data_IF_477594479645
#
_entry.id   IF_477594479645
#
_cell.length_a   1.000
_cell.length_b   1.000
_cell.length_c   1.000
_cell.angle_alpha   90.00
_cell.angle_beta   90.00
_cell.angle_gamma   90.00
#
_symmetry.space_group_name_H-M   'P 1'
#
loop_
_entity.id
_entity.type
_entity.pdbx_description
1 polymer ?
#
# COMPACT_ATOMS: atom_id res chain seq x y z
N UNK A 1 54.64 53.36 -40.57
CA UNK A 1 53.43 53.35 -40.12
C UNK A 1 52.78 52.15 -39.68
N UNK A 2 52.31 52.01 -38.25
CA UNK A 2 51.34 51.05 -37.84
C UNK A 2 50.37 49.66 -38.69
N UNK A 3 50.26 48.98 -38.40
CA UNK A 3 50.06 48.32 -37.30
C UNK A 3 49.54 46.80 -37.47
N UNK A 4 49.74 45.55 -36.94
CA UNK A 4 49.25 44.28 -36.67
C UNK A 4 47.95 44.19 -36.24
N UNK A 5 47.07 43.16 -36.70
CA UNK A 5 46.25 41.95 -35.48
C UNK A 5 45.28 41.52 -36.73
N UNK A 6 44.62 40.18 -35.77
CA UNK A 6 45.09 38.98 -35.30
C UNK A 6 43.56 38.10 -35.80
N UNK A 7 43.85 36.87 -34.87
CA UNK A 7 42.81 35.85 -35.42
C UNK A 7 42.03 35.34 -34.38
N UNK A 8 40.78 34.66 -34.56
CA UNK A 8 39.62 34.09 -33.78
C UNK A 8 38.86 33.25 -34.41
N UNK A 9 38.69 32.31 -33.88
CA UNK A 9 38.16 31.18 -34.22
C UNK A 9 36.97 30.89 -33.73
N UNK A 10 36.23 30.09 -34.79
CA UNK A 10 34.71 29.27 -34.87
C UNK A 10 34.45 28.34 -33.79
N UNK A 11 33.39 28.65 -33.19
CA UNK A 11 32.81 27.28 -31.85
C UNK A 11 32.00 26.75 -32.12
N UNK A 12 31.92 25.77 -32.59
CA UNK A 12 30.31 24.45 -33.05
C UNK A 12 29.74 24.24 -31.96
N UNK A 13 28.53 24.63 -31.53
CA UNK A 13 27.92 23.98 -30.24
C UNK A 13 27.12 23.02 -30.86
N UNK A 14 26.82 21.36 -30.27
CA UNK A 14 26.12 20.66 -30.87
C UNK A 14 25.06 20.15 -29.61
N UNK A 15 24.01 20.09 -30.18
CA UNK A 15 22.52 20.36 -29.62
C UNK A 15 21.79 19.27 -29.38
N UNK A 16 21.30 19.32 -27.93
CA UNK A 16 21.48 17.77 -27.64
C UNK A 16 19.92 16.94 -28.07
N UNK A 17 19.41 15.99 -28.30
CA UNK A 17 18.02 15.85 -28.75
C UNK A 17 17.69 14.84 -27.02
N UNK A 18 17.11 15.04 -26.41
CA UNK A 18 15.99 14.84 -25.12
C UNK A 18 14.94 13.75 -26.15
N UNK A 19 14.51 12.74 -26.45
CA UNK A 19 13.48 12.56 -26.85
C UNK A 19 12.33 12.12 -25.71
N UNK A 20 11.73 12.80 -24.96
CA UNK A 20 10.31 12.77 -24.19
C UNK A 20 9.87 11.75 -24.46
N UNK A 21 9.59 11.01 -23.00
CA UNK A 21 9.15 9.27 -23.14
C UNK A 21 7.72 10.11 -22.48
N UNK A 22 6.64 10.10 -23.36
CA UNK A 22 5.16 10.74 -22.63
C UNK A 22 5.10 9.62 -20.96
N UNK A 23 4.39 10.07 -19.99
CA UNK A 23 4.35 9.17 -19.21
C UNK A 23 2.84 9.03 -19.70
N UNK A 24 2.97 7.24 -19.85
CA UNK A 24 1.75 6.82 -20.13
C UNK A 24 0.39 7.04 -18.54
N UNK A 25 -0.42 7.67 -18.80
CA UNK A 25 -1.73 7.78 -17.90
C UNK A 25 -2.13 6.08 -17.40
N UNK A 26 -1.84 6.25 -16.53
CA UNK A 26 -2.64 4.73 -16.06
C UNK A 26 -4.54 4.52 -16.11
N UNK A 27 -4.55 3.75 -16.55
CA UNK A 27 -5.86 3.46 -16.83
C UNK A 27 -7.07 3.34 -15.63
N UNK A 28 -7.89 3.90 -14.95
CA UNK A 28 -8.46 3.67 -13.98
C UNK A 28 -9.93 2.92 -14.32
N UNK A 29 -10.59 1.89 -13.81
CA UNK A 29 -11.20 0.96 -13.90
C UNK A 29 -12.35 0.40 -12.36
N UNK A 30 -13.42 0.71 -12.79
CA UNK A 30 -13.81 0.61 -11.16
C UNK A 30 -15.37 -0.24 -11.83
N UNK A 31 -15.85 -0.91 -10.76
CA UNK A 31 -17.20 -1.90 -10.81
C UNK A 31 -17.85 -0.88 -9.73
N UNK A 32 -19.14 -0.22 -10.16
CA UNK A 32 -19.79 0.21 -9.83
C UNK A 32 -21.49 0.01 -9.43
N UNK A 33 -21.82 -1.26 -10.07
CA UNK A 33 -22.60 -2.47 -9.74
C UNK A 33 -22.66 -3.40 -10.87
N UNK A 34 -23.57 -4.48 -10.49
CA UNK A 34 -23.84 -5.68 -11.32
C UNK A 34 -25.57 -5.82 -11.59
N UNK A 35 -26.22 -6.18 -12.61
CA UNK A 35 -27.70 -5.75 -12.90
C UNK A 35 -28.22 -7.07 -14.15
N UNK A 36 -28.85 -8.24 -13.71
CA UNK A 36 -29.21 -8.52 -14.78
C UNK A 36 -27.82 -9.23 -16.05
N UNK A 37 -26.99 -9.68 -15.32
CA UNK A 37 -25.90 -10.24 -15.89
C UNK A 37 -24.69 -8.97 -16.25
N UNK A 38 -25.21 -7.80 -16.24
CA UNK A 38 -24.73 -6.81 -17.02
C UNK A 38 -23.31 -6.06 -15.67
N UNK A 39 -22.18 -5.52 -16.11
CA UNK A 39 -21.65 -4.72 -14.98
C UNK A 39 -21.89 -3.51 -15.59
N UNK A 40 -22.06 -2.44 -14.34
CA UNK A 40 -21.87 -1.07 -14.51
C UNK A 40 -20.14 -0.63 -13.59
N UNK A 41 -20.10 0.36 -15.04
CA UNK A 41 -18.13 0.43 -15.03
C UNK A 41 -18.15 1.38 -15.40
N UNK A 42 -17.29 2.57 -14.59
CA UNK A 42 -16.65 3.39 -14.55
C UNK A 42 -14.94 3.15 -14.90
N UNK A 43 -14.73 4.33 -16.19
CA UNK A 43 -13.27 4.01 -16.50
C UNK A 43 -12.92 5.70 -16.68
N UNK A 44 -11.64 5.97 -15.77
CA UNK A 44 -11.30 7.14 -16.35
C UNK A 44 -11.87 8.57 -15.16
N UNK A 45 -13.01 7.77 -14.56
CA UNK A 45 -14.10 9.05 -14.15
C UNK A 45 -15.07 9.30 -14.73
N UNK A 46 -14.91 8.48 -16.35
CA UNK A 46 -16.41 8.86 -17.16
C UNK A 46 -17.35 8.59 -16.77
N UNK A 47 -18.41 8.66 -17.61
CA UNK A 47 -19.63 8.65 -17.04
C UNK A 47 -20.23 6.89 -16.84
N UNK A 48 -20.55 6.21 -15.84
CA UNK A 48 -20.87 5.12 -15.66
C UNK A 48 -21.67 4.07 -16.70
N UNK A 49 -21.18 3.21 -17.26
CA UNK A 49 -21.76 2.40 -18.95
C UNK A 49 -21.72 0.96 -18.33
N UNK A 50 -23.21 0.30 -18.67
CA UNK A 50 -23.30 -1.01 -18.48
C UNK A 50 -22.49 -1.82 -19.78
N UNK A 51 -22.13 -2.91 -19.57
CA UNK A 51 -21.12 -3.47 -20.27
C UNK A 51 -21.83 -5.57 -20.47
N UNK A 52 -21.88 -5.60 -21.03
CA UNK A 52 -22.32 -7.00 -21.00
C UNK A 52 -21.15 -8.11 -21.82
N UNK A 53 -21.51 -9.46 -21.15
CA UNK A 53 -19.86 -10.18 -21.51
C UNK A 53 -19.73 -10.50 -23.07
N UNK A 54 -18.44 -10.35 -23.37
CA UNK A 54 -18.03 -10.15 -24.58
C UNK A 54 -17.73 -8.62 -24.84
N UNK A 55 -18.71 -7.64 -24.38
CA UNK A 55 -18.09 -6.46 -24.77
C UNK A 55 -16.99 -5.40 -24.06
N UNK A 56 -16.09 -4.73 -25.41
CA UNK A 56 -15.30 -4.41 -24.81
C UNK A 56 -15.63 -2.35 -25.46
N UNK A 57 -14.69 -1.96 -24.19
CA UNK A 57 -15.00 -0.21 -24.27
C UNK A 57 -13.83 0.31 -23.66
N UNK A 58 -13.26 1.04 -24.25
CA UNK A 58 -11.48 1.96 -23.80
C UNK A 58 -10.40 0.69 -23.44
N UNK A 59 -10.39 -0.05 -23.91
CA UNK A 59 -9.59 -1.41 -23.67
C UNK A 59 -9.83 -2.39 -22.47
N UNK A 60 -11.12 -2.06 -21.59
CA UNK A 60 -11.43 -2.83 -21.21
C UNK A 60 -12.41 -4.08 -21.69
N UNK A 61 -12.46 -5.04 -21.58
CA UNK A 61 -13.68 -5.84 -21.81
C UNK A 61 -13.79 -7.04 -20.79
N UNK A 62 -15.93 -6.76 -20.67
CA UNK A 62 -16.02 -7.86 -19.72
C UNK A 62 -16.29 -9.32 -20.11
N UNK A 63 -15.56 -10.00 -19.49
CA UNK A 63 -15.60 -11.44 -19.75
C UNK A 63 -16.48 -12.37 -19.10
N UNK A 64 -17.04 -11.93 -18.09
CA UNK A 64 -18.20 -12.96 -16.88
C UNK A 64 -18.49 -12.16 -15.58
N UNK A 65 -20.20 -12.17 -15.44
CA UNK A 65 -20.41 -11.51 -13.86
C UNK A 65 -20.71 -12.49 -13.59
N UNK A 66 -20.63 -12.50 -11.96
CA UNK A 66 -21.21 -13.13 -10.97
C UNK A 66 -21.43 -12.91 -9.35
N UNK A 67 -22.53 -12.12 -9.44
CA UNK A 67 -23.17 -12.00 -8.25
C UNK A 67 -23.02 -10.39 -8.21
N UNK A 68 -21.97 -10.32 -7.31
CA UNK A 68 -21.62 -8.68 -7.24
C UNK A 68 -20.07 -8.48 -7.75
N UNK A 69 -20.03 -9.48 -8.56
CA UNK A 69 -18.36 -9.13 -9.05
C UNK A 69 -18.40 -9.69 -10.69
N UNK A 70 -17.21 -8.93 -11.35
CA UNK A 70 -17.21 -9.03 -12.31
C UNK A 70 -15.51 -9.21 -13.21
N UNK A 71 -15.14 -9.89 -13.98
CA UNK A 71 -14.11 -10.31 -14.46
C UNK A 71 -14.11 -9.77 -16.11
N UNK A 72 -12.95 -9.07 -15.71
CA UNK A 72 -12.77 -8.37 -16.62
C UNK A 72 -11.02 -8.49 -17.65
N UNK A 73 -11.12 -8.28 -18.62
CA UNK A 73 -9.76 -8.26 -19.54
C UNK A 73 -9.62 -7.01 -19.49
N UNK A 74 -8.61 -6.25 -18.73
CA UNK A 74 -8.18 -4.81 -19.15
C UNK A 74 -6.78 -4.70 -19.79
N UNK A 75 -6.52 -4.28 -21.12
CA UNK A 75 -5.28 -4.14 -21.54
C UNK A 75 -4.61 -5.68 -21.81
N UNK A 76 -5.22 -6.33 -21.82
CA UNK A 76 -5.22 -8.05 -22.44
C UNK A 76 -5.01 -8.99 -20.70
N UNK A 77 -5.34 -8.40 -19.83
CA UNK A 77 -4.88 -8.85 -18.20
C UNK A 77 -6.33 -9.47 -17.74
N UNK A 78 -6.56 -10.37 -17.48
CA UNK A 78 -7.73 -10.58 -16.62
C UNK A 78 -7.64 -10.25 -15.48
N UNK A 79 -8.72 -9.05 -14.55
CA UNK A 79 -8.99 -8.95 -13.70
C UNK A 79 -10.45 -9.28 -13.12
N UNK A 80 -10.31 -9.24 -11.43
CA UNK A 80 -11.76 -9.70 -11.04
C UNK A 80 -12.10 -8.20 -10.11
N UNK A 81 -12.84 -7.85 -10.42
CA UNK A 81 -13.96 -6.26 -9.74
C UNK A 81 -14.76 -7.02 -9.22
N UNK A 82 -14.78 -5.95 -7.74
CA UNK A 82 -16.09 -6.09 -6.97
C UNK A 82 -16.68 -4.81 -6.76
N UNK A 83 -18.16 -5.00 -6.61
CA UNK A 83 -18.63 -3.90 -6.45
C UNK A 83 -18.57 -3.09 -5.16
N UNK A 84 -17.77 -1.63 -5.29
CA UNK A 84 -17.54 -0.91 -3.81
C UNK A 84 -15.94 -0.93 -3.36
N UNK A 85 -14.91 -1.96 -4.71
CA UNK A 85 -13.79 -1.96 -4.38
C UNK A 85 -13.27 -0.62 -5.21
N UNK A 86 -11.62 -0.12 -4.31
CA UNK A 86 -11.18 0.99 -5.31
C UNK A 86 -10.87 0.51 -6.73
N UNK A 87 -10.84 1.36 -7.44
CA UNK A 87 -10.53 1.81 -9.02
C UNK A 87 -9.27 1.06 -8.77
N UNK A 88 -9.09 0.20 -9.74
CA UNK A 88 -8.08 -0.75 -10.16
C UNK A 88 -7.02 0.67 -11.71
N UNK A 89 -5.84 0.35 -11.41
CA UNK A 89 -5.37 1.13 -12.50
C UNK A 89 -4.34 0.58 -13.38
N UNK A 90 -4.58 0.45 -14.45
CA UNK A 90 -3.89 -0.91 -15.55
C UNK A 90 -3.28 -0.36 -16.73
N UNK A 91 -1.81 0.26 -16.05
CA UNK A 91 -1.10 0.92 -17.20
C UNK A 91 0.37 0.29 -16.33
N UNK A 92 1.11 -0.03 -15.42
CA UNK A 92 1.90 -1.00 -15.25
C UNK A 92 2.02 -2.13 -15.88
N UNK A 93 3.18 -2.79 -16.74
CA UNK A 93 2.80 -4.37 -16.97
C UNK A 93 3.57 -4.83 -15.41
N UNK A 94 2.91 -5.57 -14.64
CA UNK A 94 3.64 -6.50 -13.73
C UNK A 94 5.00 -6.77 -14.38
N UNK A 95 6.01 -6.33 -14.84
CA UNK A 95 7.72 -6.76 -14.45
C UNK A 95 6.68 -7.74 -12.64
N UNK A 96 7.67 -8.86 -12.52
CA UNK A 96 7.39 -9.85 -11.39
C UNK A 96 7.13 -9.28 -10.03
N UNK A 97 6.05 -10.13 -9.31
CA UNK A 97 5.91 -9.36 -8.13
C UNK A 97 7.46 -9.81 -7.17
N UNK A 98 8.29 -8.37 -7.25
CA UNK A 98 9.79 -8.10 -6.63
C UNK A 98 9.61 -6.45 -6.67
N UNK A 99 9.30 -5.91 -5.54
CA UNK A 99 9.43 -4.34 -5.67
C UNK A 99 8.85 -3.40 -6.38
N UNK A 100 7.96 -3.59 -6.90
CA UNK A 100 6.40 -2.63 -6.71
C UNK A 100 6.14 -2.11 -5.44
N UNK A 101 6.61 -0.78 -5.50
CA UNK A 101 6.19 0.21 -4.16
C UNK A 101 5.10 0.22 -3.86
N UNK A 102 5.00 -0.89 -2.84
CA UNK A 102 3.73 -0.79 -1.98
C UNK A 102 3.40 0.73 -1.08
N UNK A 103 2.19 0.93 -1.82
CA UNK A 103 1.75 2.44 -1.25
C UNK A 103 0.83 2.22 -0.29
N UNK A 104 0.65 2.79 0.71
CA UNK A 104 -0.76 2.40 2.06
C UNK A 104 -0.90 4.00 2.15
N UNK A 105 -2.00 4.02 2.25
CA UNK A 105 -2.59 5.22 2.71
C UNK A 105 -3.90 5.54 3.50
N UNK A 106 -3.50 6.18 4.83
CA UNK A 106 -4.57 6.23 5.68
C UNK A 106 -5.27 7.45 6.14
N UNK A 107 -6.33 7.57 6.58
CA UNK A 107 -6.78 8.69 6.84
C UNK A 107 -7.24 8.65 8.55
N UNK A 108 -6.60 9.66 9.21
CA UNK A 108 -7.17 9.84 10.86
C UNK A 108 -8.61 9.83 11.03
N UNK A 109 -8.66 9.41 12.47
CA UNK A 109 -10.02 9.09 12.57
C UNK A 109 -10.08 10.49 13.64
N UNK A 110 -11.33 10.58 13.97
CA UNK A 110 -11.58 12.22 14.83
C UNK A 110 -11.09 12.17 15.83
N UNK A 111 -10.00 11.50 16.64
CA UNK A 111 -9.19 11.90 17.29
C UNK A 111 -7.93 12.08 16.84
N UNK A 112 -7.59 11.69 16.07
CA UNK A 112 -6.52 12.11 14.66
C UNK A 112 -5.31 11.05 15.07
N UNK A 113 -5.82 10.09 14.84
CA UNK A 113 -4.99 8.52 15.04
C UNK A 113 -5.19 7.67 14.01
N UNK A 114 -3.99 7.32 13.25
CA UNK A 114 -3.84 6.08 12.42
C UNK A 114 -4.49 4.90 12.82
N UNK A 115 -5.46 4.60 12.31
CA UNK A 115 -5.96 3.00 12.24
C UNK A 115 -6.44 2.05 11.53
N UNK A 116 -4.95 1.14 10.74
CA UNK A 116 -5.52 0.03 9.94
C UNK A 116 -6.19 -0.86 10.31
N UNK A 117 -7.08 -1.41 9.69
CA UNK A 117 -6.96 -3.06 9.77
C UNK A 117 -5.80 -3.85 9.02
N UNK A 118 -5.65 -4.97 9.73
CA UNK A 118 -4.28 -5.78 9.07
C UNK A 118 -4.09 -6.87 9.57
N UNK A 119 -3.34 -8.10 9.38
CA UNK A 119 -2.78 -9.04 9.93
C UNK A 119 -1.79 -9.31 10.77
N UNK A 120 -2.09 -10.00 11.45
CA UNK A 120 -0.74 -10.66 11.61
C UNK A 120 -0.66 -12.16 11.95
N UNK A 121 0.47 -12.84 11.28
CA UNK A 121 -0.05 -14.12 10.47
C UNK A 121 -0.78 -14.86 10.03
N UNK A 122 -1.69 -13.97 9.33
CA UNK A 122 -2.79 -14.34 8.60
C UNK A 122 -4.04 -14.01 9.60
N UNK A 123 -3.91 -13.73 10.35
CA UNK A 123 -5.35 -13.14 11.42
C UNK A 123 -4.94 -12.11 11.51
N UNK A 124 -6.59 -11.31 11.74
CA UNK A 124 -7.26 -10.55 11.32
C UNK A 124 -7.14 -9.34 13.18
N UNK A 125 -6.41 -7.95 12.98
CA UNK A 125 -6.03 -7.06 14.05
C UNK A 125 -6.30 -6.00 14.13
N UNK A 126 -7.05 -4.94 14.56
CA UNK A 126 -6.89 -3.55 14.20
C UNK A 126 -5.48 -2.68 15.15
N UNK A 127 -5.23 -2.19 14.21
CA UNK A 127 -3.71 -1.55 14.57
C UNK A 127 -4.09 -0.28 15.12
N UNK A 128 -2.96 0.57 15.56
CA UNK A 128 -3.28 1.97 16.28
C UNK A 128 -1.73 2.32 15.17
N UNK A 129 -0.99 2.87 14.67
CA UNK A 129 0.27 3.76 14.21
C UNK A 129 0.63 4.24 15.51
N UNK A 130 1.92 3.94 15.68
CA UNK A 130 2.77 5.02 16.72
C UNK A 130 4.18 4.66 16.23
N UNK A 131 4.53 5.78 16.46
CA UNK A 131 6.28 6.36 15.63
C UNK A 131 6.89 5.98 16.82
N UNK A 132 6.16 6.47 17.89
CA UNK A 132 6.93 6.56 19.44
C UNK A 132 7.35 5.10 19.30
N UNK A 133 6.98 4.06 19.56
CA UNK A 133 6.73 2.44 19.71
C UNK A 133 8.28 1.89 18.79
N UNK A 134 9.35 1.29 19.53
CA UNK A 134 10.07 0.95 18.55
C UNK A 134 9.91 -0.37 17.48
N UNK A 135 9.05 -1.15 18.66
CA UNK A 135 8.95 -2.43 17.62
C UNK A 135 7.36 -2.61 17.84
N UNK A 136 6.13 -3.56 16.99
CA UNK A 136 4.87 -4.02 17.19
C UNK A 136 5.14 -4.49 18.50
N UNK A 137 3.90 -3.83 19.22
CA UNK A 137 3.58 -4.00 20.50
C UNK A 137 1.69 -4.75 20.79
N UNK A 138 1.58 -5.72 21.19
CA UNK A 138 0.22 -6.80 21.32
C UNK A 138 0.00 -7.08 22.78
N UNK A 139 -1.29 -7.04 22.61
CA UNK A 139 -1.40 -7.42 24.56
C UNK A 139 -1.66 -8.95 24.80
N UNK A 140 -1.09 -9.52 25.98
CA UNK A 140 -1.61 -10.91 25.93
C UNK A 140 -2.74 -11.52 25.78
N UNK A 141 -4.20 -10.28 25.76
CA UNK A 141 -5.13 -11.12 24.84
C UNK A 141 -5.40 -11.00 23.41
N UNK A 142 -5.07 -10.31 23.22
CA UNK A 142 -4.62 -10.25 21.38
C UNK A 142 -3.49 -11.76 21.14
N UNK A 143 -2.81 -11.51 22.13
CA UNK A 143 -1.58 -12.74 21.42
C UNK A 143 -2.76 -14.50 21.53
N UNK A 144 -3.23 -14.20 22.36
CA UNK A 144 -4.47 -15.43 22.66
C UNK A 144 -5.27 -15.42 21.57
N UNK A 145 -5.60 -14.12 21.40
CA UNK A 145 -7.08 -14.44 20.09
C UNK A 145 -6.32 -14.64 18.70
N UNK A 146 -4.90 -14.57 18.16
CA UNK A 146 -4.52 -14.82 17.29
C UNK A 146 -3.49 -16.13 17.12
N UNK A 147 -4.07 -16.88 18.51
CA UNK A 147 -2.89 -18.21 18.36
C UNK A 147 -1.20 -17.75 18.47
N UNK A 148 -0.88 -16.83 18.86
CA UNK A 148 0.26 -16.15 18.94
C UNK A 148 0.80 -16.88 20.28
N UNK A 149 2.02 -18.18 20.22
CA UNK A 149 2.29 -18.67 21.33
C UNK A 149 3.73 -17.61 21.96
N UNK A 150 3.25 -16.62 23.09
CA UNK A 150 4.57 -15.91 23.32
C UNK A 150 5.11 -16.38 24.58
N UNK A 151 5.06 -17.23 24.43
CA UNK A 151 5.14 -17.70 26.16
C UNK A 151 6.90 -18.24 25.68
N UNK A 152 7.22 -18.58 24.44
CA UNK A 152 8.74 -19.36 24.27
C UNK A 152 9.27 -17.97 23.34
N UNK A 153 8.56 -16.76 23.62
CA UNK A 153 9.77 -15.44 23.64
C UNK A 153 10.49 -15.37 24.44
N UNK A 154 11.31 -14.40 24.42
CA UNK A 154 12.61 -13.70 25.20
C UNK A 154 11.78 -12.84 25.72
N UNK A 155 12.17 -12.83 27.48
CA UNK A 155 11.65 -11.93 28.63
C UNK A 155 12.55 -10.66 28.50
N UNK A 156 11.77 -10.01 28.13
CA UNK A 156 12.45 -8.26 28.30
C UNK A 156 11.70 -7.24 29.50
N UNK A 157 12.17 -6.32 29.61
CA UNK A 157 11.42 -5.09 30.66
C UNK A 157 11.36 -3.71 29.66
N UNK A 158 10.16 -3.52 29.43
CA UNK A 158 9.55 -2.46 28.69
C UNK A 158 9.40 -1.18 29.59
N UNK A 159 9.96 -0.31 29.34
CA UNK A 159 9.69 1.23 30.10
C UNK A 159 8.37 1.46 29.34
N UNK A 160 7.32 1.72 29.98
CA UNK A 160 5.67 2.68 29.95
C UNK A 160 5.69 4.04 30.47
N UNK A 161 5.04 4.49 30.42
CA UNK A 161 4.66 5.44 30.95
C UNK A 161 4.07 5.42 32.79
N UNK A 162 3.68 4.35 32.58
CA UNK A 162 3.38 3.60 34.30
C UNK A 162 4.44 2.84 34.92
N UNK A 163 5.91 3.05 34.02
CA UNK A 163 6.92 2.57 35.25
C UNK A 163 7.07 0.91 34.11
N UNK A 164 8.23 0.09 34.21
CA UNK A 164 8.39 -1.15 33.85
C UNK A 164 7.79 -2.17 33.71
N UNK A 165 7.59 -2.99 32.66
CA UNK A 165 6.89 -4.21 32.79
C UNK A 165 7.84 -5.48 32.07
N UNK A 166 7.30 -6.52 32.21
CA UNK A 166 7.99 -7.57 31.69
C UNK A 166 6.84 -8.04 31.01
N UNK A 167 7.51 -8.38 29.44
CA UNK A 167 6.79 -8.69 28.41
C UNK A 167 7.85 -9.96 27.78
N UNK A 168 7.07 -10.63 26.51
CA UNK A 168 8.02 -11.42 25.74
C UNK A 168 8.45 -11.12 24.86
N UNK A 169 9.39 -10.68 23.88
CA UNK A 169 9.97 -10.60 22.68
C UNK A 169 9.82 -11.57 22.07
N UNK A 170 8.81 -11.16 20.83
CA UNK A 170 8.71 -12.75 19.71
C UNK A 170 9.08 -11.66 18.50
N UNK A 171 8.94 -12.51 17.34
CA UNK A 171 9.11 -12.68 15.95
C UNK A 171 7.55 -12.85 15.60
N UNK A 172 7.27 -12.08 14.77
CA UNK A 172 5.61 -12.62 14.08
C UNK A 172 6.81 -12.59 12.19
N UNK A 173 6.06 -13.78 11.58
CA UNK A 173 6.34 -14.21 10.44
C UNK A 173 5.66 -13.30 9.34
N UNK A 174 4.44 -12.80 10.09
CA UNK A 174 4.24 -12.04 9.07
C UNK A 174 3.42 -10.69 9.64
N UNK A 175 3.79 -9.63 8.90
CA UNK A 175 2.88 -8.27 9.51
C UNK A 175 1.95 -7.60 8.18
N UNK A 176 0.55 -7.54 7.83
CA UNK A 176 0.04 -7.09 6.33
C UNK A 176 -0.99 -5.67 6.92
N UNK A 177 -0.59 -4.67 6.18
CA UNK A 177 -1.51 -4.05 6.46
C UNK A 177 -1.90 -3.44 5.28
N UNK A 178 -2.95 -3.37 3.96
CA UNK A 178 -3.49 -3.25 2.79
C UNK A 178 -2.30 -4.08 2.15
N UNK A 179 -2.20 -4.12 1.27
CA UNK A 179 -1.39 -4.83 0.25
C UNK A 179 0.20 -5.21 1.00
N UNK A 180 0.34 -4.43 1.81
CA UNK A 180 1.86 -4.22 2.04
C UNK A 180 2.15 -5.53 3.13
N UNK A 181 3.14 -6.30 3.02
CA UNK A 181 3.48 -7.39 3.71
C UNK A 181 4.82 -7.09 4.24
N UNK A 182 5.46 -7.10 5.36
CA UNK A 182 6.43 -7.30 5.99
C UNK A 182 6.50 -8.65 6.73
N UNK A 183 7.77 -9.55 6.51
CA UNK A 183 8.08 -10.56 6.88
C UNK A 183 8.98 -10.84 8.21
N UNK A 184 8.82 -11.28 9.46
CA UNK A 184 10.09 -11.16 10.09
C UNK A 184 10.55 -10.15 11.48
N UNK A 185 8.93 -9.48 11.65
CA UNK A 185 8.65 -8.16 12.07
C UNK A 185 8.91 -8.67 13.50
N UNK A 186 9.89 -8.00 14.47
CA UNK A 186 9.97 -7.94 15.81
C UNK A 186 8.61 -7.25 16.64
N UNK A 187 8.44 -7.85 17.47
CA UNK A 187 6.84 -7.56 18.57
C UNK A 187 7.49 -8.04 20.04
N UNK A 188 6.97 -7.14 20.54
CA UNK A 188 6.65 -7.44 22.27
C UNK A 188 5.35 -7.61 22.89
N UNK A 189 4.67 -9.08 23.33
CA UNK A 189 3.37 -8.90 24.00
C UNK A 189 3.48 -8.75 25.46
N UNK A 190 3.06 -7.88 25.88
CA UNK A 190 2.60 -7.19 27.18
C UNK A 190 1.42 -8.07 27.84
N UNK A 191 1.60 -7.98 29.31
CA UNK A 191 0.61 -8.88 30.05
C UNK A 191 -0.68 -7.65 30.15
N UNK A 192 -0.22 -7.05 29.99
CA UNK A 192 -1.75 -5.58 30.14
C UNK A 192 -2.31 -5.32 29.28
N UNK A 193 -3.60 -5.31 29.41
CA UNK A 193 -4.66 -5.11 28.33
C UNK A 193 -4.57 -3.43 27.14
N UNK A 194 -4.66 -4.13 26.52
CA UNK A 194 -4.61 -2.63 25.20
C UNK A 194 -6.18 -2.79 24.56
N UNK A 195 -6.71 -1.67 23.86
CA UNK A 195 -7.45 -1.66 22.84
C UNK A 195 -6.81 -1.97 21.76
N UNK A 196 -5.96 -1.82 21.27
CA UNK A 196 -4.83 -1.58 19.86
C UNK A 196 -4.28 -2.38 19.65
N UNK A 197 -3.24 -2.77 18.85
CA UNK A 197 -2.00 -3.32 18.46
C UNK A 197 -1.46 -2.28 18.37
N UNK A 198 -0.05 -2.05 18.93
CA UNK A 198 0.41 -0.33 18.41
C UNK A 198 1.58 -1.19 17.14
N UNK A 199 1.56 -0.56 15.94
CA UNK A 199 2.33 -0.57 14.94
C UNK A 199 3.23 0.36 14.83
N UNK A 200 4.92 -0.59 15.95
CA UNK A 200 5.88 0.41 15.34
C UNK A 200 7.10 0.21 14.21
N UNK A 201 7.91 0.92 14.71
CA UNK A 201 9.01 1.13 14.08
C UNK A 201 10.28 -0.04 13.36
N UNK A 202 9.40 -1.50 14.52
CA UNK A 202 10.01 -2.76 13.46
C UNK A 202 9.41 -3.19 12.33
N UNK A 203 7.83 -2.60 12.02
CA UNK A 203 7.11 -2.27 10.93
C UNK A 203 7.40 -1.35 9.65
N UNK A 204 7.28 0.39 10.60
CA UNK A 204 6.83 1.28 10.18
C UNK A 204 8.33 1.32 9.15
N UNK A 205 9.63 1.36 9.16
CA UNK A 205 11.38 1.78 9.10
C UNK A 205 11.03 1.39 7.39
N UNK A 206 10.30 0.50 7.05
CA UNK A 206 10.33 -0.42 5.33
C UNK A 206 9.89 0.60 5.06
N UNK A 207 8.97 1.36 5.38
CA UNK A 207 8.36 2.67 4.63
C UNK A 207 8.70 4.17 4.63
N UNK A 208 8.75 4.86 3.95
CA UNK A 208 8.88 5.88 3.57
C UNK A 208 7.65 6.48 4.23
N UNK A 209 7.44 7.74 5.15
CA UNK A 209 6.53 8.21 5.71
C UNK A 209 6.51 9.60 5.17
N UNK A 210 5.03 9.78 4.85
CA UNK A 210 4.79 11.42 4.73
C UNK A 210 3.11 11.56 5.35
N UNK A 211 2.85 12.29 5.94
CA UNK A 211 1.93 12.90 6.64
C UNK A 211 1.69 14.46 5.95
N UNK A 212 0.04 14.24 5.57
CA UNK A 212 -0.24 15.54 4.99
C UNK A 212 -1.45 15.96 5.29
N UNK A 213 -1.71 16.85 6.56
CA UNK A 213 -3.01 16.85 6.94
C UNK A 213 -3.32 15.76 7.93
N UNK A 214 -4.69 15.15 7.52
CA UNK A 214 -5.25 13.63 8.20
C UNK A 214 -5.09 12.48 7.45
N UNK A 215 -3.96 12.50 6.71
CA UNK A 215 -3.39 11.74 5.46
C UNK A 215 -2.18 11.25 6.10
N UNK A 216 -2.00 10.08 5.99
CA UNK A 216 -0.64 9.34 6.35
C UNK A 216 -0.58 8.47 5.10
N UNK A 217 0.72 8.62 4.20
CA UNK A 217 1.24 7.70 3.23
C UNK A 217 2.52 7.00 3.98
N UNK A 218 2.28 5.47 3.65
CA UNK A 218 3.38 4.76 3.30
C UNK A 218 4.01 4.23 2.44
N UNK A 219 5.14 5.00 1.80
CA UNK A 219 5.38 4.46 0.57
C UNK A 219 7.15 3.09 1.24
N UNK A 220 6.51 2.13 0.18
CA UNK A 220 7.79 0.80 0.83
C UNK A 220 9.05 1.40 -0.22
N UNK A 221 10.26 0.74 1.24
CA UNK A 221 11.51 1.55 0.21
C UNK A 221 11.83 0.27 -0.31
N UNK A 222 11.77 -1.19 0.39
CA UNK A 222 12.68 -2.26 -0.31
C UNK A 222 11.86 -3.62 0.12
#
# INVERSE_FOLDING_TARGET
>A
MQAWTRSGSIALAVFAGLAGVAPAMAQQVALSGVAGGKALVNIDGAAPRFMTPGQAHQGVKLLSTQGDSAVFDINGRRQVLQVGDAPVSVGRTPAAQDGGAQRIVLTADAQGHFMPAGQINGRSVQFMVDTGATVVILSESDAKRINLDHTKGRKVSVSTANGSVVGHQVQLDSVRVGDAQVYGVAAIVLPQAMPYVLLGNSFLTRFQMQRTNDQLTLDRRF
#
